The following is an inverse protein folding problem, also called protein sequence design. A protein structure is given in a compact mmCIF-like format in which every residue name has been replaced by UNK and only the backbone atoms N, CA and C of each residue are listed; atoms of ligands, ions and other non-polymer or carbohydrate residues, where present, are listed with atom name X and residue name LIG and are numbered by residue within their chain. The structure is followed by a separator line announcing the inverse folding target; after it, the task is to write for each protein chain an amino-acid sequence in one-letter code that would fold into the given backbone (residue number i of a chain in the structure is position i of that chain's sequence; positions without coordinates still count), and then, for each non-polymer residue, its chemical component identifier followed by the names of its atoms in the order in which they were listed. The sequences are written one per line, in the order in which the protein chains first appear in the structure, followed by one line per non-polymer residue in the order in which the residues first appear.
data_IF_516325123469
#
_entry.id   IF_516325123469
#
_cell.length_a   1.000
_cell.length_b   1.000
_cell.length_c   1.000
_cell.angle_alpha   90.00
_cell.angle_beta   90.00
_cell.angle_gamma   90.00
#
_symmetry.space_group_name_H-M   'P 1'
#
loop_
_entity.id
_entity.type
_entity.pdbx_description
1 polymer ?
#
# COMPACT_ATOMS: atom_id res chain seq x y z
N UNK A 1 23.60 -25.20 12.05
CA UNK A 1 21.79 -25.77 11.53
C UNK A 1 21.40 -24.00 11.69
N UNK A 2 21.85 -23.56 9.65
CA UNK A 2 21.75 -22.79 9.20
C UNK A 2 19.73 -22.11 9.44
N UNK A 3 19.41 -21.05 10.79
CA UNK A 3 18.30 -20.84 10.79
C UNK A 3 17.82 -19.54 9.57
N UNK A 4 16.82 -20.63 8.86
CA UNK A 4 16.49 -19.92 7.54
C UNK A 4 16.29 -18.45 7.92
N UNK A 5 16.62 -17.03 7.75
CA UNK A 5 16.62 -15.88 7.98
C UNK A 5 15.33 -15.50 8.12
N UNK A 6 14.72 -15.33 9.25
CA UNK A 6 13.17 -14.79 9.04
C UNK A 6 13.47 -13.41 8.11
N UNK A 7 12.44 -13.39 7.07
CA UNK A 7 12.82 -12.57 6.10
C UNK A 7 12.07 -11.57 6.65
N UNK A 8 13.00 -10.66 7.07
CA UNK A 8 12.73 -9.04 7.79
C UNK A 8 11.52 -8.76 6.90
N UNK A 9 10.49 -8.30 8.18
CA UNK A 9 9.13 -8.22 7.70
C UNK A 9 9.45 -6.60 7.12
N UNK A 10 8.94 -6.32 5.86
CA UNK A 10 9.21 -5.47 5.03
C UNK A 10 8.18 -3.85 5.69
N UNK A 11 7.71 -4.19 6.77
CA UNK A 11 7.62 -2.86 7.51
C UNK A 11 6.57 -3.87 8.56
N UNK A 12 5.93 -2.92 9.38
CA UNK A 12 5.40 -3.33 11.09
C UNK A 12 4.11 -3.90 10.41
N UNK A 13 3.47 -4.74 10.79
CA UNK A 13 2.54 -5.91 10.87
C UNK A 13 2.47 -6.25 9.49
N UNK A 14 3.26 -6.06 9.09
CA UNK A 14 3.39 -7.27 8.02
C UNK A 14 2.70 -8.38 7.67
N UNK A 15 1.73 -8.88 6.80
CA UNK A 15 0.97 -10.22 6.31
C UNK A 15 0.89 -10.77 4.86
N UNK A 16 1.22 -11.60 4.66
CA UNK A 16 1.11 -11.42 3.39
C UNK A 16 0.06 -12.18 2.81
N UNK A 17 -0.65 -12.67 3.84
CA UNK A 17 -1.84 -12.73 3.46
C UNK A 17 -3.27 -11.97 2.92
N UNK A 18 -2.18 -10.40 3.27
CA UNK A 18 -3.21 -9.19 3.29
C UNK A 18 -2.73 -8.00 2.82
N UNK A 19 -1.29 -8.25 2.80
CA UNK A 19 -0.24 -7.11 2.36
C UNK A 19 0.60 -7.33 1.30
N UNK A 20 1.29 -6.89 0.50
CA UNK A 20 2.32 -6.62 -0.77
C UNK A 20 3.48 -6.72 0.20
N UNK A 21 4.76 -7.26 -0.24
CA UNK A 21 5.91 -6.87 0.07
C UNK A 21 6.40 -5.46 -0.17
N UNK A 22 5.86 -4.83 -1.11
CA UNK A 22 5.90 -3.24 -1.42
C UNK A 22 4.87 -2.50 -0.90
N UNK A 23 3.92 -2.82 0.08
CA UNK A 23 3.38 -2.36 0.90
C UNK A 23 1.77 -2.34 -0.09
N UNK A 24 0.75 -1.81 1.12
CA UNK A 24 -0.27 -1.70 0.50
C UNK A 24 -1.21 -3.15 0.60
N UNK A 25 -2.29 -3.25 -0.38
CA UNK A 25 -2.98 -4.46 -0.12
C UNK A 25 -2.40 -5.50 -1.22
N UNK A 26 -2.31 -6.47 -1.06
CA UNK A 26 -2.20 -7.44 -2.43
C UNK A 26 -3.29 -7.65 -3.10
N UNK A 27 -3.44 -8.62 -4.13
CA UNK A 27 -4.54 -9.31 -4.76
C UNK A 27 -5.16 -9.65 -3.89
N UNK A 28 -5.08 -11.11 -2.83
CA UNK A 28 -6.01 -11.62 -2.13
C UNK A 28 -6.34 -10.83 -0.88
N UNK A 29 -5.95 -9.71 -0.73
CA UNK A 29 -6.19 -8.86 0.31
C UNK A 29 -7.59 -7.90 -0.24
N UNK A 30 -7.25 -7.46 -1.51
CA UNK A 30 -8.79 -6.63 -2.57
C UNK A 30 -9.25 -7.60 -2.59
N UNK A 31 -9.45 -8.93 -3.28
CA UNK A 31 -10.30 -9.83 -3.01
C UNK A 31 -11.00 -10.18 -2.14
N UNK A 32 -10.66 -10.30 -0.82
CA UNK A 32 -11.34 -10.78 0.34
C UNK A 32 -11.91 -8.85 0.56
N UNK A 33 -11.52 -8.06 0.46
CA UNK A 33 -12.37 -6.42 1.18
C UNK A 33 -13.47 -6.64 -0.03
N UNK A 34 -13.42 -6.79 -1.54
CA UNK A 34 -14.44 -7.21 -2.39
C UNK A 34 -15.54 -7.79 -1.98
N UNK A 35 -15.13 -9.37 -1.72
CA UNK A 35 -15.93 -10.60 -0.78
C UNK A 35 -16.45 -9.96 0.03
N UNK A 36 -16.26 -9.50 1.14
CA UNK A 36 -16.61 -9.15 2.56
C UNK A 36 -17.29 -7.95 2.66
N UNK A 37 -17.32 -6.60 2.13
CA UNK A 37 -17.47 -5.53 2.15
C UNK A 37 -18.23 -4.91 0.55
N UNK A 38 -17.89 -5.70 -0.12
CA UNK A 38 -18.36 -5.32 -1.59
C UNK A 38 -17.14 -4.46 -2.41
N UNK A 39 -16.29 -3.63 -1.51
CA UNK A 39 -15.49 -2.99 -2.24
C UNK A 39 -15.08 -3.37 -3.45
N UNK A 40 -15.20 -2.60 -4.34
CA UNK A 40 -14.29 -2.83 -5.94
C UNK A 40 -12.59 -2.21 -5.69
N UNK A 41 -11.85 -2.35 -4.72
CA UNK A 41 -10.27 -1.32 -4.27
C UNK A 41 -9.58 -2.18 -5.56
N UNK A 42 -9.38 -0.82 -6.35
CA UNK A 42 -8.15 -0.84 -7.01
C UNK A 42 -7.16 -0.85 -7.44
N UNK A 43 -6.52 -1.50 -7.75
CA UNK A 43 -4.71 -1.77 -8.40
C UNK A 43 -3.83 -0.16 -7.60
N UNK A 44 -2.83 -0.52 -6.58
CA UNK A 44 -1.85 0.76 -6.48
C UNK A 44 -1.91 1.51 -7.94
N UNK A 45 -1.33 2.41 -8.01
CA UNK A 45 -0.82 3.02 -9.23
C UNK A 45 0.43 3.32 -8.67
N UNK A 46 1.69 2.10 -9.31
CA UNK A 46 2.45 2.28 -8.83
C UNK A 46 4.06 3.01 -10.13
N UNK A 47 3.33 3.32 -11.03
CA UNK A 47 3.82 4.46 -12.07
C UNK A 47 4.72 5.85 -11.42
N UNK A 48 5.64 6.48 -11.85
CA UNK A 48 5.88 7.41 -11.37
C UNK A 48 4.91 8.52 -11.66
N UNK A 49 4.78 9.97 -10.56
CA UNK A 49 3.79 10.54 -10.77
C UNK A 49 3.98 11.75 -12.10
N UNK A 50 5.71 11.80 -12.20
CA UNK A 50 6.03 12.32 -13.83
C UNK A 50 5.91 11.56 -14.92
N UNK A 51 5.63 10.36 -14.81
CA UNK A 51 5.38 9.55 -16.13
C UNK A 51 3.74 9.41 -16.42
N UNK A 52 2.80 10.30 -15.34
CA UNK A 52 1.63 10.23 -15.50
C UNK A 52 1.26 11.34 -16.36
N UNK A 53 0.15 11.34 -17.24
CA UNK A 53 -0.36 11.88 -17.78
C UNK A 53 -1.63 13.13 -16.63
N UNK A 54 -1.24 14.26 -16.69
CA UNK A 54 -1.96 15.08 -16.20
C UNK A 54 -3.21 14.70 -16.15
N UNK A 55 -4.52 14.95 -15.51
CA UNK A 55 -5.29 14.84 -15.89
C UNK A 55 -6.22 13.05 -16.03
N UNK A 56 -5.10 12.16 -16.36
CA UNK A 56 -5.81 10.33 -16.66
C UNK A 56 -6.27 10.17 -15.66
N UNK A 57 -6.74 9.12 -15.53
CA UNK A 57 -7.90 7.85 -14.45
C UNK A 57 -6.64 7.93 -13.84
N UNK A 58 -5.59 7.34 -13.93
CA UNK A 58 -4.32 6.63 -12.85
C UNK A 58 -3.92 7.62 -12.18
N UNK A 59 -3.75 9.06 -12.34
CA UNK A 59 -3.42 10.46 -12.07
C UNK A 59 -4.64 11.04 -10.66
N UNK A 60 -5.90 10.86 -11.53
CA UNK A 60 -6.81 11.35 -10.82
C UNK A 60 -7.49 10.38 -9.38
N UNK A 61 -6.77 9.17 -9.81
CA UNK A 61 -6.89 7.75 -8.65
C UNK A 61 -5.50 8.21 -7.42
N UNK A 62 -4.94 8.48 -8.01
CA UNK A 62 -3.23 8.43 -7.31
C UNK A 62 -3.70 9.93 -6.53
N UNK A 63 -4.25 10.84 -6.89
CA UNK A 63 -4.24 11.76 -6.13
C UNK A 63 -5.74 12.25 -4.86
N UNK A 64 -6.58 10.80 -5.31
CA UNK A 64 -7.47 10.67 -4.48
C UNK A 64 -7.09 9.92 -3.37
N UNK A 65 -6.18 8.49 -3.52
CA UNK A 65 -5.59 8.36 -2.58
C UNK A 65 -5.16 8.02 -1.42
N UNK A 66 -3.84 9.60 -2.15
CA UNK A 66 -2.94 10.26 -1.25
C UNK A 66 -3.82 11.18 -1.05
N UNK A 67 -4.75 11.81 -1.15
CA UNK A 67 -5.84 12.69 -0.21
C UNK A 67 -6.71 11.76 1.02
N UNK A 68 -7.21 10.68 0.62
CA UNK A 68 -7.46 9.74 1.29
C UNK A 68 -6.87 9.50 2.81
N UNK A 69 -5.15 9.32 2.24
CA UNK A 69 -4.69 7.90 3.17
C UNK A 69 -3.93 9.24 4.19
N UNK A 70 -3.57 10.67 3.71
CA UNK A 70 -3.38 11.59 4.57
C UNK A 70 -3.89 12.20 5.31
N UNK A 71 -5.15 12.12 5.55
CA UNK A 71 -6.36 12.33 6.38
C UNK A 71 -6.79 10.83 7.41
N UNK A 72 -5.87 9.73 7.36
CA UNK A 72 -5.85 8.42 8.30
C UNK A 72 -5.34 9.19 9.29
N UNK A 73 -5.39 9.54 10.42
CA UNK A 73 -4.55 9.41 11.69
C UNK A 73 -3.78 8.41 11.98
N UNK A 74 -2.69 8.52 12.22
CA UNK A 74 -1.45 7.15 12.63
C UNK A 74 -0.10 7.78 11.98
N UNK A 75 1.11 7.07 12.35
CA UNK A 75 2.49 7.34 12.14
C UNK A 75 2.42 6.65 10.39
N UNK A 76 3.69 7.18 9.74
CA UNK A 76 3.79 6.39 8.67
C UNK A 76 5.32 5.72 8.83
N UNK A 77 5.91 5.83 9.98
CA UNK A 77 6.85 5.19 10.42
C UNK A 77 7.05 5.04 11.75
N UNK A 78 7.52 3.78 12.29
CA UNK A 78 7.65 3.44 13.90
C UNK A 78 9.14 2.44 13.80
N UNK A 79 9.71 3.67 14.81
CA UNK A 79 11.57 2.47 15.27
C UNK A 79 11.97 2.47 13.97
N UNK A 80 11.99 3.55 13.02
CA UNK A 80 13.01 3.28 11.77
C UNK A 80 12.45 2.32 11.02
N UNK A 81 11.49 1.54 10.99
CA UNK A 81 10.40 1.12 10.24
C UNK A 81 9.28 1.76 9.27
N UNK A 82 9.14 1.34 8.10
CA UNK A 82 7.38 2.19 7.70
C UNK A 82 6.45 1.00 8.23
N UNK A 83 5.51 1.91 8.60
CA UNK A 83 3.76 1.23 9.08
C UNK A 83 3.72 0.76 7.90
N UNK A 84 2.30 -0.13 7.75
CA UNK A 84 1.34 -0.34 6.92
C UNK A 84 1.06 0.83 5.84
N UNK A 85 0.36 2.23 6.62
CA UNK A 85 0.51 3.17 5.95
C UNK A 85 1.24 4.14 5.31
N UNK A 86 2.36 3.52 5.82
CA UNK A 86 3.99 4.56 5.63
C UNK A 86 4.56 3.59 4.22
N UNK A 87 4.52 2.39 3.76
CA UNK A 87 4.64 1.58 3.42
C UNK A 87 3.40 1.53 1.68
N UNK A 88 1.87 1.68 2.30
CA UNK A 88 1.53 2.26 1.16
C UNK A 88 1.33 3.51 0.63
N UNK A 89 1.48 4.50 1.30
CA UNK A 89 1.89 5.89 0.82
C UNK A 89 2.77 5.72 -0.46
N UNK A 90 4.50 5.14 0.43
CA UNK A 90 5.31 5.18 -0.98
C UNK A 90 4.95 3.97 -1.66
N UNK A 91 4.41 3.12 -1.91
CA UNK A 91 3.51 2.46 -3.36
C UNK A 91 2.86 3.17 -3.99
N UNK A 92 1.88 3.80 -3.21
CA UNK A 92 1.12 5.11 -4.25
C UNK A 92 1.88 6.00 -5.17
N UNK A 93 3.72 5.99 -4.04
CA UNK A 93 4.26 7.37 -4.82
C UNK A 93 3.57 8.51 -4.29
N UNK A 94 2.77 8.79 -3.16
CA UNK A 94 2.20 9.70 -2.25
C UNK A 94 3.23 10.00 -1.39
#
# INVERSE_FOLDING_TARGET
MTKAKKKDKPFHGYNPNKHSRKGGLNAKGRAKFKREQGSNLKPPVTEKPSTLKPGSKKAKRRKSFCARMSGVKGPTSKEGKLTPKGAALKRWNC
#
